data_IF_725274313882
#
_entry.id   IF_725274313882
#
_cell.length_a   1.000
_cell.length_b   1.000
_cell.length_c   1.000
_cell.angle_alpha   90.00
_cell.angle_beta   90.00
_cell.angle_gamma   90.00
#
_symmetry.space_group_name_H-M   'P 1'
#
loop_
_entity.id
_entity.type
_entity.pdbx_description
1 polymer ?
#
# COMPACT_ATOMS: atom_id res chain seq x y z
N UNK A 1 3.70 7.11 13.08
CA UNK A 1 2.82 7.17 12.01
C UNK A 1 3.29 6.24 10.56
N UNK A 2 4.49 6.06 10.47
CA UNK A 2 5.73 4.86 9.26
C UNK A 2 4.95 3.57 10.30
N UNK A 3 4.39 3.34 11.06
CA UNK A 3 4.17 1.91 11.07
C UNK A 3 2.77 1.47 11.27
N UNK A 4 2.34 -0.22 11.00
CA UNK A 4 1.23 -0.56 10.45
C UNK A 4 1.14 -1.69 11.78
N UNK A 5 -0.61 -2.22 11.73
CA UNK A 5 -0.68 -2.97 13.17
C UNK A 5 -1.87 -3.69 12.32
N UNK A 6 -1.31 -4.87 12.10
CA UNK A 6 -2.32 -6.24 11.85
C UNK A 6 -3.08 -6.47 12.78
N UNK A 7 -4.74 -6.41 12.10
CA UNK A 7 -5.73 -6.87 13.53
C UNK A 7 -5.94 -8.38 14.15
N UNK A 8 -4.89 -8.71 13.79
CA UNK A 8 -4.82 -10.14 14.57
C UNK A 8 -4.12 -9.62 15.74
N UNK A 9 -3.36 -8.97 16.18
CA UNK A 9 -2.87 -8.17 17.34
C UNK A 9 -3.97 -7.51 18.15
N UNK A 10 -4.77 -7.14 17.78
CA UNK A 10 -6.18 -6.80 18.82
C UNK A 10 -7.22 -7.20 18.83
N UNK A 11 -7.76 -8.57 18.19
CA UNK A 11 -8.67 -8.98 17.91
C UNK A 11 -9.01 -10.13 18.39
N UNK A 12 -9.95 -10.77 19.21
CA UNK A 12 -10.32 -12.04 19.53
C UNK A 12 -11.14 -12.56 18.43
N UNK A 13 -10.86 -13.65 17.43
CA UNK A 13 -11.71 -13.74 16.68
C UNK A 13 -12.10 -12.62 15.66
N UNK A 14 -13.65 -12.53 15.69
CA UNK A 14 -14.45 -11.17 15.04
C UNK A 14 -14.66 -10.28 16.40
N UNK A 15 -13.75 -10.11 17.35
CA UNK A 15 -14.61 -9.19 18.66
C UNK A 15 -13.43 -8.06 18.75
N UNK A 16 -12.99 -6.79 18.73
CA UNK A 16 -11.98 -6.27 18.80
C UNK A 16 -12.37 -6.54 20.46
N UNK A 17 -10.98 -6.35 20.91
CA UNK A 17 -10.37 -6.77 22.51
C UNK A 17 -9.58 -5.73 22.76
N UNK A 18 -10.17 -4.72 23.79
CA UNK A 18 -9.87 -3.65 23.98
C UNK A 18 -8.59 -3.61 24.78
N UNK A 19 -8.55 -4.88 25.55
CA UNK A 19 -7.55 -4.89 26.60
C UNK A 19 -6.05 -5.03 25.21
N UNK A 20 -5.97 -6.15 24.75
CA UNK A 20 -5.07 -5.58 23.74
C UNK A 20 -4.83 -4.98 22.69
N UNK A 21 -5.90 -3.99 22.22
CA UNK A 21 -5.58 -2.91 21.82
C UNK A 21 -4.51 -1.72 22.94
N UNK A 22 -5.39 -1.58 24.28
CA UNK A 22 -4.48 -0.32 25.09
C UNK A 22 -3.09 -1.43 25.00
N UNK A 23 -3.12 -2.72 25.25
CA UNK A 23 -1.57 -2.82 25.50
C UNK A 23 -0.70 -3.04 24.58
N UNK A 24 -1.24 -3.09 23.46
CA UNK A 24 -0.63 -2.91 21.96
C UNK A 24 -0.54 -1.25 21.79
N UNK A 25 -1.33 -0.56 21.47
CA UNK A 25 -0.98 0.62 21.25
C UNK A 25 -0.37 1.96 22.27
N UNK A 26 -0.75 1.53 23.62
CA UNK A 26 -0.45 2.21 24.64
C UNK A 26 -0.97 4.15 24.42
N UNK A 27 0.64 5.04 24.46
CA UNK A 27 0.40 6.03 24.45
C UNK A 27 0.35 6.43 22.61
N UNK A 28 0.95 5.45 22.12
CA UNK A 28 1.09 5.60 20.74
C UNK A 28 0.02 6.14 19.51
N UNK A 29 0.23 6.83 18.71
CA UNK A 29 -0.78 6.81 17.49
C UNK A 29 0.07 6.13 16.66
N UNK A 30 -0.83 5.01 15.89
CA UNK A 30 -0.25 4.24 14.94
C UNK A 30 -0.72 4.57 13.89
N UNK A 31 -0.19 4.45 12.51
CA UNK A 31 -0.15 4.63 11.20
C UNK A 31 -1.50 4.24 10.49
N UNK A 32 -1.35 2.96 10.85
CA UNK A 32 -2.42 2.23 9.62
C UNK A 32 -2.74 0.91 10.89
N UNK A 33 -4.42 0.56 10.30
CA UNK A 33 -4.49 -0.83 10.96
C UNK A 33 -5.10 -1.41 9.63
N UNK A 34 -4.95 -3.08 9.34
CA UNK A 34 -5.39 -3.91 8.19
C UNK A 34 -5.97 -5.31 8.93
N UNK A 35 -6.84 -5.84 7.94
CA UNK A 35 -6.87 -7.58 8.00
C UNK A 35 -8.06 -7.89 8.92
N UNK A 36 -9.03 -7.17 8.51
CA UNK A 36 -10.33 -7.79 9.69
C UNK A 36 -11.14 -8.71 9.04
N UNK A 37 -11.20 -9.70 9.22
CA UNK A 37 -12.03 -11.13 8.83
C UNK A 37 -13.00 -10.55 9.94
N UNK A 38 -13.89 -9.72 9.64
CA UNK A 38 -15.56 -9.07 10.46
C UNK A 38 -16.49 -9.25 9.71
N UNK A 39 -17.73 -9.05 10.00
CA UNK A 39 -19.10 -9.31 9.39
C UNK A 39 -18.66 -7.44 9.25
N UNK A 40 -19.39 -6.83 8.44
CA UNK A 40 -19.79 -5.36 8.30
C UNK A 40 -20.39 -4.46 9.49
N UNK A 41 -20.78 -4.98 10.05
CA UNK A 41 -21.47 -4.47 11.12
C UNK A 41 -20.69 -4.47 12.45
N UNK A 42 -20.33 -5.56 12.85
CA UNK A 42 -19.12 -5.45 13.68
C UNK A 42 -17.27 -5.08 13.33
N UNK A 43 -17.21 -4.86 12.10
CA UNK A 43 -16.25 -3.87 11.18
C UNK A 43 -16.64 -2.58 11.54
N UNK A 44 -17.41 -1.89 11.23
CA UNK A 44 -17.95 -0.65 11.89
C UNK A 44 -17.82 0.04 12.74
N UNK A 45 -17.88 -0.85 14.19
CA UNK A 45 -17.87 -0.69 15.37
C UNK A 45 -16.54 -0.83 15.90
N UNK A 46 -16.03 -1.89 15.25
CA UNK A 46 -14.51 -2.18 15.97
C UNK A 46 -13.33 -1.01 15.15
N UNK A 47 -13.50 -0.43 13.87
CA UNK A 47 -13.23 0.69 13.20
C UNK A 47 -13.16 2.04 14.23
N UNK A 48 -14.54 2.07 14.59
CA UNK A 48 -14.99 3.45 15.70
C UNK A 48 -13.94 2.87 16.80
N UNK A 49 -14.46 2.61 17.74
CA UNK A 49 -13.19 2.29 18.97
C UNK A 49 -12.03 2.35 18.66
N UNK A 50 -11.63 1.54 17.86
CA UNK A 50 -10.02 1.92 17.19
C UNK A 50 -9.64 3.31 17.28
N UNK A 51 -10.46 4.16 16.25
CA UNK A 51 -10.39 5.69 15.76
C UNK A 51 -10.76 6.48 17.00
N UNK A 52 -11.76 6.32 18.44
CA UNK A 52 -11.81 6.84 19.31
C UNK A 52 -11.13 6.50 20.27
N UNK A 53 -9.98 5.41 19.90
CA UNK A 53 -9.01 4.95 20.73
C UNK A 53 -7.60 5.82 20.82
N UNK A 54 -7.70 6.38 19.47
CA UNK A 54 -6.25 6.61 18.80
C UNK A 54 -6.24 8.45 19.15
N UNK A 55 -7.58 8.69 19.01
CA UNK A 55 -7.90 10.40 18.92
C UNK A 55 -7.81 10.82 20.36
N UNK A 56 -8.15 9.96 21.45
CA UNK A 56 -8.61 10.32 22.90
C UNK A 56 -8.07 10.06 23.65
N UNK A 57 -7.38 8.90 23.80
CA UNK A 57 -6.52 7.94 24.48
C UNK A 57 -4.83 8.08 24.16
N UNK A 58 -4.39 8.80 22.81
CA UNK A 58 -2.57 8.53 22.90
C UNK A 58 -2.24 9.80 22.44
N UNK A 59 -1.48 9.63 22.85
CA UNK A 59 -0.45 11.42 23.67
C UNK A 59 -0.44 12.73 22.05
N UNK A 60 -1.05 12.23 20.68
CA UNK A 60 -0.69 13.05 20.00
C UNK A 60 -2.11 13.17 19.42
N UNK A 61 -3.55 12.34 19.49
CA UNK A 61 -4.69 12.47 18.50
C UNK A 61 -4.52 11.78 17.54
N UNK A 62 -3.71 11.79 17.11
CA UNK A 62 -3.51 11.24 15.44
C UNK A 62 -4.58 10.29 15.17
N UNK A 63 -5.59 10.49 14.23
CA UNK A 63 -5.91 9.32 13.25
C UNK A 63 -5.97 8.41 12.81
N UNK A 64 -5.76 7.00 12.75
CA UNK A 64 -5.24 5.90 12.39
C UNK A 64 -6.03 5.57 10.64
N UNK A 65 -5.32 5.45 9.95
CA UNK A 65 -5.77 4.66 8.31
C UNK A 65 -6.47 3.51 8.55
N UNK A 66 -7.94 3.10 8.35
CA UNK A 66 -8.56 1.44 8.17
C UNK A 66 -8.29 0.95 6.64
N UNK A 67 -7.34 0.19 6.47
CA UNK A 67 -6.49 0.03 5.44
C UNK A 67 -7.74 -1.50 5.09
N UNK A 68 -8.12 -1.91 4.02
CA UNK A 68 -9.16 -3.03 2.97
C UNK A 68 -8.13 -3.54 2.06
N UNK A 69 -8.28 -5.26 2.02
CA UNK A 69 -8.17 -5.17 0.55
C UNK A 69 -9.01 -5.38 0.01
N UNK A 70 -9.06 -4.93 -1.46
CA UNK A 70 -10.48 -4.63 -2.41
C UNK A 70 -9.76 -4.61 -3.74
N UNK A 71 -9.65 -6.13 -4.10
CA UNK A 71 -9.04 -5.98 -5.72
C UNK A 71 -10.24 -5.95 -6.62
N UNK A 72 -11.36 -6.86 -6.19
CA UNK A 72 -12.63 -6.91 -6.84
C UNK A 72 -13.87 -7.11 -5.85
N UNK A 73 -13.37 -6.04 -5.40
CA UNK A 73 -14.74 -6.26 -3.88
C UNK A 73 -14.30 -5.97 -2.44
N UNK A 74 -14.64 -5.31 -1.45
CA UNK A 74 -14.20 -5.57 -0.19
C UNK A 74 -14.22 -6.79 0.24
N UNK A 75 -13.20 -7.27 1.08
CA UNK A 75 -13.24 -8.67 1.11
C UNK A 75 -13.66 -8.62 2.55
N UNK A 76 -14.75 -8.49 2.91
CA UNK A 76 -16.15 -8.28 4.39
C UNK A 76 -17.15 -9.10 3.99
N UNK A 77 -17.61 -10.30 4.87
CA UNK A 77 -18.64 -10.52 5.33
C UNK A 77 -20.26 -9.06 4.88
N UNK A 78 -21.11 -9.93 3.15
CA UNK A 78 -22.07 -8.77 3.17
C UNK A 78 -21.59 -7.84 2.11
N UNK A 79 -20.67 -7.73 1.83
CA UNK A 79 -19.91 -6.77 0.45
C UNK A 79 -20.22 -7.68 -0.33
N UNK A 80 -20.18 -6.59 -1.62
CA UNK A 80 -20.44 -7.37 -2.75
C UNK A 80 -19.13 -7.44 -3.62
N UNK A 81 -19.31 -8.55 -4.16
CA UNK A 81 -17.75 -9.32 -5.01
C UNK A 81 -18.02 -8.87 -6.55
N UNK A 82 -17.53 -8.49 -7.08
CA UNK A 82 -17.09 -8.17 -8.59
C UNK A 82 -16.19 -9.38 -9.15
N UNK A 83 -16.62 -9.25 -10.38
CA UNK A 83 -15.46 -9.86 -11.83
C UNK A 83 -13.84 -9.43 -11.11
N UNK A 84 -12.95 -10.65 -11.60
CA UNK A 84 -11.53 -9.65 -11.30
C UNK A 84 -10.65 -8.81 -12.26
N UNK A 85 -9.77 -8.51 -12.32
CA UNK A 85 -9.49 -7.04 -12.99
C UNK A 85 -9.32 -7.51 -14.43
N UNK A 86 -8.98 -8.80 -14.36
CA UNK A 86 -8.53 -9.72 -15.94
C UNK A 86 -9.70 -9.66 -16.77
N UNK A 87 -11.07 -9.84 -15.81
CA UNK A 87 -12.12 -10.28 -16.77
C UNK A 87 -12.82 -8.42 -17.06
N UNK A 88 -12.66 -7.46 -16.55
CA UNK A 88 -12.74 -5.61 -16.73
C UNK A 88 -11.68 -5.35 -17.47
N UNK A 89 -10.90 -6.33 -17.97
CA UNK A 89 -9.51 -5.81 -19.10
C UNK A 89 -10.04 -6.14 -19.90
N UNK A 90 -10.51 -7.47 -19.89
CA UNK A 90 -10.83 -7.99 -21.47
C UNK A 90 -12.59 -7.52 -21.69
N UNK A 91 -13.32 -6.39 -21.03
CA UNK A 91 -14.15 -5.35 -22.02
C UNK A 91 -13.52 -4.23 -22.76
N UNK A 92 -12.13 -4.19 -22.37
CA UNK A 92 -12.12 -3.00 -22.84
C UNK A 92 -12.94 -1.45 -22.91
N UNK A 93 -13.80 -1.45 -21.78
CA UNK A 93 -13.95 -0.62 -21.34
C UNK A 93 -13.86 0.09 -19.59
N UNK A 94 -12.55 0.96 -19.64
CA UNK A 94 -11.90 1.44 -18.49
C UNK A 94 -12.95 2.31 -17.40
N UNK A 95 -14.22 2.65 -18.14
CA UNK A 95 -15.66 2.93 -17.24
C UNK A 95 -16.35 2.29 -16.23
N UNK A 96 -15.96 0.94 -16.37
CA UNK A 96 -16.63 -0.06 -15.68
C UNK A 96 -15.85 0.07 -14.19
N UNK A 97 -14.21 0.09 -14.22
CA UNK A 97 -14.14 0.33 -13.16
C UNK A 97 -14.12 1.22 -12.29
N UNK A 98 -13.90 2.59 -12.81
CA UNK A 98 -14.86 3.28 -12.15
C UNK A 98 -16.09 2.99 -11.21
N UNK A 99 -17.33 2.70 -12.08
CA UNK A 99 -18.63 2.52 -11.44
C UNK A 99 -18.26 1.56 -10.43
N UNK A 100 -17.26 0.41 -10.52
CA UNK A 100 -16.81 -0.91 -9.43
C UNK A 100 -16.34 0.06 -8.53
N UNK A 101 -15.33 0.70 -8.40
CA UNK A 101 -14.60 1.70 -7.32
C UNK A 101 -15.46 2.41 -7.00
N UNK A 102 -16.50 3.21 -6.58
CA UNK A 102 -17.98 3.59 -6.51
C UNK A 102 -18.32 3.38 -6.05
N UNK A 103 -18.86 2.20 -6.14
CA UNK A 103 -19.63 0.84 -5.57
C UNK A 103 -19.19 0.75 -4.55
N UNK A 104 -17.57 0.38 -4.88
CA UNK A 104 -17.38 -0.86 -3.41
C UNK A 104 -16.59 0.54 -2.36
N UNK A 105 -16.50 1.53 -3.09
CA UNK A 105 -16.30 3.27 -1.90
C UNK A 105 -17.70 2.93 -1.10
N UNK A 106 -18.54 2.82 -1.21
CA UNK A 106 -20.18 2.55 -0.62
C UNK A 106 -20.19 1.40 0.89
N UNK A 107 -19.35 0.29 0.20
CA UNK A 107 -19.40 -0.54 0.96
C UNK A 107 -17.83 -0.58 2.17
N UNK A 108 -17.12 0.18 1.72
CA UNK A 108 -16.05 0.48 2.01
C UNK A 108 -16.20 1.50 3.33
N UNK A 109 -17.15 2.46 3.10
CA UNK A 109 -17.57 3.99 4.29
C UNK A 109 -18.57 3.47 5.33
N UNK A 110 -19.54 2.14 4.57
CA UNK A 110 -20.15 1.42 6.28
C UNK A 110 -19.33 0.69 7.08
N UNK A 111 -18.37 0.62 6.54
CA UNK A 111 -17.95 -0.65 7.49
C UNK A 111 -16.43 0.10 8.09
N UNK A 112 -16.27 1.59 7.82
CA UNK A 112 -15.76 2.62 8.45
C UNK A 112 -14.08 2.26 8.07
N UNK A 113 -13.65 1.70 6.47
CA UNK A 113 -12.62 1.89 5.93
C UNK A 113 -11.97 3.10 5.11
N UNK A 114 -10.99 3.79 5.33
CA UNK A 114 -10.92 5.00 4.08
C UNK A 114 -9.68 4.87 3.37
N UNK A 115 -8.99 3.85 3.14
CA UNK A 115 -7.89 3.43 2.27
C UNK A 115 -8.23 2.12 1.61
N UNK A 116 -8.22 1.49 0.49
CA UNK A 116 -8.01 0.19 -0.33
C UNK A 116 -6.46 0.27 -0.56
N UNK A 117 -5.81 -1.11 -0.68
CA UNK A 117 -5.35 -1.87 -1.22
C UNK A 117 -5.78 -2.43 -2.82
N UNK A 118 -5.50 -1.26 -3.66
CA UNK A 118 -6.35 -1.32 -4.95
C UNK A 118 -6.31 0.29 -5.71
N UNK A 119 -6.12 0.11 -7.18
CA UNK A 119 -5.69 -1.28 -8.08
C UNK A 119 -4.38 -1.83 -8.15
N UNK A 120 -4.87 -2.86 -8.65
CA UNK A 120 -3.24 -3.50 -9.23
C UNK A 120 -3.12 -3.51 -10.43
N UNK A 121 -2.34 -2.79 -11.26
CA UNK A 121 -1.88 -2.11 -12.63
C UNK A 121 -0.94 -2.72 -13.28
N UNK A 122 -0.42 -4.16 -12.06
CA UNK A 122 0.56 -4.45 -12.85
C UNK A 122 0.72 -4.99 -14.20
N UNK A 123 1.62 -5.25 -15.26
CA UNK A 123 1.62 -5.65 -16.68
C UNK A 123 2.02 -6.76 -17.07
N UNK A 124 1.42 -8.15 -17.04
CA UNK A 124 1.71 -9.34 -17.48
C UNK A 124 2.12 -9.93 -18.29
N UNK A 125 3.25 -10.50 -18.40
CA UNK A 125 4.06 -11.04 -19.55
C UNK A 125 4.38 -11.88 -19.26
N UNK A 126 4.67 -13.09 -17.92
CA UNK A 126 4.41 -14.39 -17.81
C UNK A 126 3.10 -14.69 -17.28
N UNK A 127 2.69 -15.59 -17.90
CA UNK A 127 1.07 -16.27 -17.42
C UNK A 127 1.51 -17.11 -16.43
N UNK A 128 3.12 -17.70 -15.98
CA UNK A 128 2.96 -18.67 -14.71
C UNK A 128 2.79 -17.81 -13.42
N UNK A 129 2.93 -16.45 -13.47
CA UNK A 129 2.52 -15.69 -12.26
C UNK A 129 0.86 -16.13 -11.91
N UNK A 130 1.12 -16.20 -10.59
CA UNK A 130 0.24 -16.55 -9.36
C UNK A 130 -0.87 -15.80 -9.58
N UNK A 131 -0.33 -14.45 -9.92
CA UNK A 131 -1.24 -12.85 -9.88
C UNK A 131 -1.96 -12.71 -11.16
N UNK A 132 -2.26 -13.32 -11.86
CA UNK A 132 -2.40 -12.67 -13.00
C UNK A 132 -3.54 -11.80 -13.54
N UNK A 133 -4.55 -12.88 -12.58
CA UNK A 133 -6.41 -12.21 -12.22
C UNK A 133 -6.66 -11.08 -11.85
N UNK A 134 -5.18 -10.48 -11.21
CA UNK A 134 -5.63 -9.04 -10.15
C UNK A 134 -5.13 -8.14 -10.90
N UNK A 135 -4.62 -8.00 -12.22
CA UNK A 135 -4.09 -7.18 -13.21
C UNK A 135 -5.22 -7.03 -14.36
N UNK A 136 -5.26 -5.82 -15.17
CA UNK A 136 -5.94 -5.70 -16.09
C UNK A 136 -5.41 -6.11 -17.69
N UNK A 137 -4.63 -7.09 -17.62
CA UNK A 137 -3.55 -7.63 -18.50
C UNK A 137 -2.50 -7.18 -19.18
N UNK A 138 -1.63 -7.69 -20.21
CA UNK A 138 -0.75 -7.15 -20.82
C UNK A 138 0.01 -6.29 -21.33
N UNK A 139 -1.42 -5.21 -21.44
CA UNK A 139 -0.71 -4.03 -22.95
C UNK A 139 -0.74 -2.67 -21.38
N UNK A 140 0.09 -2.45 -21.61
CA UNK A 140 0.68 -1.09 -20.13
C UNK A 140 -0.41 0.24 -20.19
N UNK A 141 -0.82 0.59 -22.15
CA UNK A 141 -1.58 1.78 -22.05
C UNK A 141 -3.22 1.35 -21.45
N UNK A 142 -3.60 0.10 -21.67
CA UNK A 142 -4.57 -0.43 -21.41
C UNK A 142 -4.83 -0.46 -19.69
N UNK A 143 -3.99 -1.15 -19.48
CA UNK A 143 -3.64 -0.86 -17.40
C UNK A 143 -3.35 0.23 -17.20
N UNK A 144 -2.72 1.30 -17.53
CA UNK A 144 -3.06 3.35 -17.64
C UNK A 144 -4.28 3.27 -17.39
N UNK A 145 -5.43 2.76 -18.43
CA UNK A 145 -6.56 3.71 -18.61
C UNK A 145 -7.47 3.23 -17.50
N UNK A 146 -7.51 1.95 -16.91
CA UNK A 146 -8.10 0.97 -16.17
C UNK A 146 -7.91 1.66 -14.78
N UNK A 147 -6.43 1.78 -14.50
CA UNK A 147 -5.45 2.86 -13.19
C UNK A 147 -6.11 4.25 -13.39
N UNK A 148 -6.51 4.62 -13.99
CA UNK A 148 -6.85 5.96 -14.08
C UNK A 148 -8.30 6.04 -13.73
N UNK A 149 -8.91 5.43 -14.48
CA UNK A 149 -10.69 5.39 -14.06
C UNK A 149 -10.87 4.79 -12.37
N UNK A 150 -9.97 3.91 -12.37
CA UNK A 150 -10.67 3.00 -11.00
C UNK A 150 -9.90 4.11 -9.82
N UNK A 151 -8.92 4.78 -9.62
CA UNK A 151 -8.34 5.85 -8.99
C UNK A 151 -9.34 6.66 -8.48
N UNK A 152 -9.31 7.57 -9.87
CA UNK A 152 -10.67 8.43 -9.86
C UNK A 152 -11.93 7.96 -9.38
N UNK A 153 -12.51 6.96 -9.92
CA UNK A 153 -13.84 6.28 -8.93
C UNK A 153 -13.30 6.37 -7.45
N UNK A 154 -12.64 5.92 -6.73
CA UNK A 154 -12.23 5.69 -5.51
C UNK A 154 -12.43 7.38 -4.55
N UNK A 155 -11.21 7.94 -5.45
CA UNK A 155 -10.95 9.88 -4.97
C UNK A 155 -12.27 10.14 -4.96
N UNK A 156 -13.22 10.26 -6.03
CA UNK A 156 -14.32 11.28 -5.75
C UNK A 156 -14.86 10.93 -4.68
N UNK A 157 -15.27 9.50 -3.94
CA UNK A 157 -15.79 8.84 -2.82
C UNK A 157 -15.10 9.16 -1.81
N UNK A 158 -14.12 9.98 -1.69
CA UNK A 158 -13.00 9.75 -0.51
C UNK A 158 -12.18 8.76 -0.13
N UNK A 159 -12.22 7.82 -0.42
CA UNK A 159 -11.29 6.42 -0.68
C UNK A 159 -9.92 6.48 -1.19
N UNK A 160 -9.20 5.94 0.08
CA UNK A 160 -7.37 6.45 -0.40
C UNK A 160 -7.34 5.28 -1.07
N UNK A 161 -6.87 5.30 -2.80
CA UNK A 161 -6.95 3.95 -3.39
C UNK A 161 -5.18 3.73 -2.87
N UNK A 162 -4.84 2.93 -3.16
CA UNK A 162 -2.84 2.22 -3.73
C UNK A 162 -2.40 2.13 -4.70
N UNK A 163 -2.02 2.35 -5.31
CA UNK A 163 -1.51 2.05 -7.00
C UNK A 163 -0.49 0.69 -6.46
N UNK A 164 -0.73 -0.22 -7.15
CA UNK A 164 0.12 -1.68 -6.62
C UNK A 164 0.57 -2.14 -7.83
N UNK A 165 1.77 -3.39 -7.83
CA UNK A 165 2.65 -2.86 -7.15
C UNK A 165 3.55 -2.17 -7.61
N UNK A 166 3.75 -0.79 -7.63
CA UNK A 166 5.68 0.01 -8.01
C UNK A 166 6.87 -0.90 -7.89
N UNK A 167 6.67 -0.87 -9.53
CA UNK A 167 7.88 -1.42 -9.63
C UNK A 167 7.21 -2.47 -11.15
N UNK A 168 9.09 -3.19 -11.49
CA UNK A 168 8.67 -4.23 -12.81
C UNK A 168 8.09 -5.72 -12.10
N UNK A 169 6.67 -6.29 -11.99
CA UNK A 169 6.38 -7.00 -11.00
C UNK A 169 5.88 -8.60 -11.97
N UNK A 170 4.60 -8.17 -12.65
CA UNK A 170 3.81 -9.13 -13.76
C UNK A 170 4.56 -10.15 -14.26
N UNK A 171 6.02 -9.87 -14.84
CA UNK A 171 7.29 -10.86 -14.98
C UNK A 171 8.30 -11.11 -14.31
N UNK A 172 8.09 -12.28 -13.20
CA UNK A 172 9.12 -12.80 -12.63
C UNK A 172 9.89 -14.35 -13.18
N UNK A 173 10.96 -14.29 -13.26
CA UNK A 173 11.41 -14.92 -13.34
C UNK A 173 10.89 -16.57 -13.11
N UNK A 174 10.60 -17.32 -13.76
CA UNK A 174 9.93 -19.23 -13.75
C UNK A 174 8.57 -18.16 -13.32
N UNK A 175 7.90 -17.44 -12.98
CA UNK A 175 6.38 -16.98 -12.86
C UNK A 175 6.57 -17.19 -11.38
N UNK A 176 7.44 -16.72 -10.25
CA UNK A 176 7.86 -17.08 -8.84
C UNK A 176 7.48 -15.80 -8.76
N UNK A 177 6.26 -15.40 -8.12
CA UNK A 177 6.17 -14.33 -7.33
C UNK A 177 7.20 -12.91 -6.93
N UNK A 178 8.35 -13.88 -5.48
CA UNK A 178 9.19 -12.86 -5.17
C UNK A 178 10.27 -12.80 -5.91
N UNK A 179 10.61 -13.80 -7.38
CA UNK A 179 12.15 -13.47 -8.19
C UNK A 179 11.84 -12.32 -8.84
N UNK A 180 13.39 -11.90 -9.21
CA UNK A 180 13.36 -10.84 -10.02
C UNK A 180 13.09 -10.71 -11.78
N UNK A 181 12.94 -9.33 -11.53
CA UNK A 181 12.19 -9.09 -13.17
C UNK A 181 13.58 -9.23 -14.07
N UNK A 182 14.22 -9.33 -14.97
CA UNK A 182 14.94 -9.10 -15.68
C UNK A 182 14.68 -8.17 -16.67
N UNK A 183 15.31 -6.81 -16.68
CA UNK A 183 14.79 -6.00 -18.51
C UNK A 183 15.82 -5.30 -18.18
N UNK A 184 15.50 -4.80 -19.43
CA UNK A 184 16.78 -3.23 -19.80
C UNK A 184 15.46 -2.06 -19.47
N UNK A 185 15.95 -0.92 -19.52
CA UNK A 185 15.53 0.32 -19.31
C UNK A 185 14.14 0.42 -20.07
N UNK A 186 15.02 0.40 -21.55
CA UNK A 186 13.17 0.86 -22.41
C UNK A 186 12.20 -0.54 -21.59
N UNK A 187 12.29 -1.42 -21.68
CA UNK A 187 11.45 -2.17 -21.33
C UNK A 187 10.72 -1.61 -19.78
N UNK A 188 11.54 -1.48 -19.13
CA UNK A 188 10.79 -0.75 -17.65
C UNK A 188 10.31 0.73 -17.58
N UNK A 189 10.60 0.97 -18.68
CA UNK A 189 9.47 2.41 -18.92
C UNK A 189 8.59 2.26 -19.53
N UNK A 190 8.79 1.52 -20.64
CA UNK A 190 7.34 1.78 -21.54
C UNK A 190 6.54 0.58 -21.53
N UNK A 191 7.19 -0.41 -20.66
CA UNK A 191 5.99 -1.82 -20.42
C UNK A 191 5.60 -1.60 -18.69
N UNK A 192 6.75 -1.88 -18.01
CA UNK A 192 6.40 -2.22 -16.38
C UNK A 192 5.97 -0.57 -15.75
N UNK A 193 6.82 1.02 -16.10
CA UNK A 193 5.73 1.68 -15.35
C UNK A 193 5.40 2.56 -16.10
N UNK A 194 4.84 2.43 -17.54
CA UNK A 194 4.20 2.80 -18.05
C UNK A 194 2.58 3.75 -17.82
N UNK A 195 1.50 2.40 -16.90
CA UNK A 195 0.41 1.88 -16.12
C UNK A 195 1.03 3.44 -15.03
N UNK A 196 1.64 2.92 -13.93
CA UNK A 196 2.11 3.97 -12.90
C UNK A 196 2.50 4.94 -13.54
N UNK A 197 2.83 5.67 -14.50
CA UNK A 197 2.98 6.91 -15.07
C UNK A 197 1.98 7.78 -15.53
N UNK A 198 0.79 6.88 -16.14
CA UNK A 198 -0.59 7.64 -16.15
C UNK A 198 -0.82 7.70 -15.05
N UNK A 199 -0.72 6.73 -14.43
CA UNK A 199 -1.86 7.24 -13.29
C UNK A 199 -1.49 8.34 -12.14
N UNK A 200 -0.15 8.29 -12.06
CA UNK A 200 0.18 9.41 -11.48
C UNK A 200 0.20 11.06 -11.75
N UNK A 201 0.52 10.68 -13.20
CA UNK A 201 0.34 12.19 -13.83
C UNK A 201 -1.03 12.89 -14.17
N UNK A 202 -2.26 11.89 -14.29
CA UNK A 202 -3.34 12.40 -14.66
C UNK A 202 -4.90 11.86 -13.34
N UNK A 203 -3.78 11.68 -11.98
CA UNK A 203 -4.73 11.50 -11.04
C UNK A 203 -3.99 12.33 -9.65
N UNK A 204 -5.05 12.36 -8.96
CA UNK A 204 -4.11 12.55 -7.48
C UNK A 204 -4.01 11.68 -6.49
N UNK A 205 -3.25 10.34 -6.94
CA UNK A 205 -3.32 8.99 -6.53
C UNK A 205 -1.89 9.81 -5.03
N UNK A 206 -2.84 9.30 -3.65
CA UNK A 206 -2.73 9.22 -2.59
C UNK A 206 -1.24 8.33 -2.06
N UNK A 207 -1.41 7.09 -2.67
CA UNK A 207 -0.68 5.92 -1.98
C UNK A 207 0.05 5.04 -3.13
N UNK A 208 0.89 4.24 -2.64
CA UNK A 208 1.88 3.53 -3.90
C UNK A 208 2.35 2.51 -3.32
N UNK A 209 1.96 1.39 -3.31
CA UNK A 209 2.68 0.21 -2.66
C UNK A 209 3.93 -0.09 -3.54
N UNK A 210 5.50 -0.87 -3.02
CA UNK A 210 6.68 -1.05 -3.39
C UNK A 210 5.73 -2.88 -3.77
N UNK A 211 6.83 -3.18 -4.67
CA UNK A 211 6.88 -4.67 -4.80
C UNK A 211 7.67 -5.71 -4.14
N UNK A 212 7.49 -6.69 -3.56
CA UNK A 212 8.36 -8.01 -3.02
C UNK A 212 9.44 -7.86 -3.76
N UNK A 213 9.57 -8.15 -5.19
CA UNK A 213 10.69 -8.68 -6.02
C UNK A 213 11.62 -7.77 -5.59
N UNK A 214 13.18 -7.75 -6.99
CA UNK A 214 13.54 -7.32 -7.67
C UNK A 214 13.47 -7.07 -8.83
N UNK A 215 14.43 -5.57 -9.23
CA UNK A 215 14.76 -5.30 -11.11
C UNK A 215 16.03 -5.76 -11.30
N UNK A 216 16.27 -6.47 -11.82
CA UNK A 216 17.86 -6.85 -12.16
C UNK A 216 18.80 -7.28 -10.83
N UNK A 217 18.13 -7.82 -9.96
CA UNK A 217 18.85 -8.17 -8.73
C UNK A 217 18.43 -7.00 -7.60
N UNK A 218 18.40 -6.06 -7.98
CA UNK A 218 18.32 -4.84 -6.87
C UNK A 218 16.95 -4.79 -6.14
N UNK A 219 16.83 -5.18 -5.29
CA UNK A 219 15.30 -4.82 -4.70
C UNK A 219 14.01 -3.93 -4.71
N UNK A 220 13.36 -3.95 -5.41
CA UNK A 220 12.55 -2.93 -5.32
C UNK A 220 11.76 -1.58 -4.00
N UNK A 221 11.68 -2.26 -2.76
CA UNK A 221 11.66 -1.93 -1.93
C UNK A 221 13.15 -0.89 -1.54
N UNK A 222 14.21 -0.95 -2.09
CA UNK A 222 15.28 -0.48 -1.58
C UNK A 222 15.73 0.29 -2.69
N UNK A 223 14.79 0.35 -3.97
CA UNK A 223 15.63 1.20 -5.11
C UNK A 223 15.16 2.45 -4.87
N UNK A 224 16.31 3.14 -4.89
CA UNK A 224 16.20 4.41 -4.48
C UNK A 224 15.86 5.63 -5.78
N UNK A 225 16.45 4.50 -6.96
CA UNK A 225 15.79 4.96 -8.58
C UNK A 225 14.84 4.76 -9.02
N UNK A 226 13.77 3.83 -8.25
CA UNK A 226 13.01 4.09 -8.88
C UNK A 226 11.37 4.31 -7.84
N UNK A 227 11.94 4.57 -6.38
CA UNK A 227 10.97 4.90 -6.00
C UNK A 227 11.47 6.70 -5.24
N UNK A 228 12.44 7.16 -5.60
CA UNK A 228 12.98 8.86 -5.42
C UNK A 228 13.16 9.02 -6.80
N UNK A 229 14.26 8.79 -7.47
CA UNK A 229 14.34 9.58 -8.77
C UNK A 229 13.16 9.31 -10.09
N UNK A 230 12.72 8.42 -10.13
CA UNK A 230 11.66 8.28 -11.05
C UNK A 230 10.32 8.98 -10.42
N UNK A 231 9.83 8.26 -9.43
CA UNK A 231 8.68 8.39 -8.80
C UNK A 231 8.27 9.75 -8.17
N UNK A 232 9.11 10.57 -7.21
CA UNK A 232 8.80 11.65 -6.86
C UNK A 232 9.74 12.66 -7.98
N UNK A 233 10.59 12.40 -8.50
CA UNK A 233 11.38 13.90 -8.79
C UNK A 233 10.72 13.74 -10.04
N UNK A 234 10.65 12.96 -11.10
CA UNK A 234 10.43 12.71 -12.26
C UNK A 234 9.17 13.30 -12.93
N UNK A 235 8.01 12.07 -11.63
CA UNK A 235 6.99 12.31 -12.39
C UNK A 235 6.08 13.05 -10.66
N UNK A 236 6.60 13.74 -10.01
CA UNK A 236 6.51 14.74 -8.79
C UNK A 236 5.52 14.25 -7.81
N UNK A 237 5.16 12.63 -7.93
CA UNK A 237 4.26 11.94 -6.55
C UNK A 237 4.65 12.68 -5.42
N UNK A 238 3.83 12.80 -4.67
CA UNK A 238 3.43 13.83 -3.59
C UNK A 238 2.81 12.65 -2.26
N UNK A 239 2.32 11.96 -2.67
CA UNK A 239 2.01 10.94 -1.50
C UNK A 239 2.95 10.01 -0.97
N UNK A 240 2.56 9.21 -0.47
CA UNK A 240 3.01 8.55 0.31
C UNK A 240 3.79 6.71 -0.28
N UNK A 241 4.35 6.25 0.28
CA UNK A 241 5.14 4.75 -0.14
C UNK A 241 4.93 3.75 0.64
N UNK A 242 4.08 2.61 0.31
CA UNK A 242 3.78 1.87 1.75
C UNK A 242 4.76 0.51 1.02
N UNK A 243 4.93 -0.35 1.73
CA UNK A 243 5.89 -1.60 1.45
C UNK A 243 4.95 -2.67 1.58
N UNK A 244 4.91 -3.35 0.70
CA UNK A 244 4.53 -4.51 0.33
C UNK A 244 4.29 -5.83 1.60
N UNK A 245 3.55 -6.56 2.36
CA UNK A 245 3.76 -7.42 3.51
C UNK A 245 5.04 -8.28 3.70
N UNK A 246 5.65 -7.65 4.89
CA UNK A 246 7.67 -7.92 4.99
C UNK A 246 8.19 -7.48 3.70
N UNK A 247 7.85 -6.86 2.83
CA UNK A 247 9.14 -6.35 1.80
C UNK A 247 10.74 -6.13 2.68
N UNK A 248 10.19 -5.18 3.42
CA UNK A 248 11.46 -4.14 3.97
C UNK A 248 11.86 -5.55 4.84
N UNK A 249 11.95 -6.55 5.69
CA UNK A 249 12.38 -7.82 6.43
C UNK A 249 12.88 -8.63 5.17
N UNK A 250 11.76 -8.89 3.96
CA UNK A 250 12.66 -9.61 3.25
C UNK A 250 13.95 -9.49 2.48
N UNK A 251 14.54 -7.66 2.64
CA UNK A 251 15.74 -7.49 2.02
C UNK A 251 16.82 -7.71 2.69
N UNK A 252 16.48 -8.59 3.80
CA UNK A 252 17.06 -8.83 5.02
C UNK A 252 16.88 -10.99 4.78
N UNK A 253 15.89 -11.42 4.99
CA UNK A 253 15.71 -12.63 5.16
C UNK A 253 15.46 -13.08 3.60
N UNK A 254 15.51 -12.37 2.74
CA UNK A 254 15.11 -13.45 1.30
C UNK A 254 16.33 -12.78 0.52
N UNK A 255 16.25 -11.26 0.23
CA UNK A 255 17.06 -11.10 -0.66
C UNK A 255 18.81 -10.41 -0.51
N UNK A 256 18.75 -11.12 1.12
CA UNK A 256 19.93 -10.81 1.59
C UNK A 256 20.48 -9.67 1.52
N UNK A 257 20.68 -8.23 1.17
CA UNK A 257 20.79 -7.19 0.84
C UNK A 257 21.07 -6.52 2.08
N UNK A 258 20.03 -6.32 3.29
CA UNK A 258 20.68 -6.29 4.56
C UNK A 258 20.99 -7.01 5.46
N UNK A 259 21.76 -7.11 6.63
CA UNK A 259 22.39 -8.16 7.80
C UNK A 259 21.44 -8.21 8.64
N UNK A 260 20.69 -6.92 9.09
CA UNK A 260 19.82 -7.17 10.07
C UNK A 260 18.91 -5.90 10.12
N UNK A 261 17.93 -5.96 10.60
CA UNK A 261 16.54 -5.21 10.83
C UNK A 261 17.23 -3.50 10.67
N UNK A 262 18.01 -3.12 11.11
CA UNK A 262 18.09 -1.84 11.37
C UNK A 262 18.84 -1.38 9.45
N UNK A 263 19.55 -2.34 9.43
CA UNK A 263 19.84 -1.75 7.74
C UNK A 263 19.00 -1.94 6.70
N UNK A 264 18.32 -3.06 7.19
CA UNK A 264 17.27 -2.92 6.07
C UNK A 264 16.49 -1.69 6.20
N UNK A 265 15.75 -1.53 7.53
CA UNK A 265 15.07 0.02 7.76
C UNK A 265 15.72 0.95 7.22
N UNK A 266 17.37 1.26 7.28
CA UNK A 266 18.17 2.43 6.72
C UNK A 266 17.94 2.07 5.15
N UNK A 267 18.06 1.11 4.27
CA UNK A 267 17.38 0.83 3.33
C UNK A 267 16.45 1.20 2.41
N UNK A 268 15.71 0.63 2.75
CA UNK A 268 13.97 0.76 2.24
C UNK A 268 13.81 2.32 3.05
N UNK A 269 13.99 2.91 4.12
CA UNK A 269 13.75 4.29 3.95
C UNK A 269 14.52 5.51 3.49
N UNK A 270 15.41 5.57 3.39
CA UNK A 270 16.22 5.66 2.37
C UNK A 270 16.13 5.97 0.94
N UNK A 271 15.79 4.53 0.62
CA UNK A 271 15.09 4.79 -0.94
C UNK A 271 13.69 5.23 -1.29
N UNK A 272 12.90 5.30 -0.04
CA UNK A 272 11.61 6.18 -0.13
C UNK A 272 10.59 5.48 -0.15
N UNK A 273 11.11 4.48 0.85
CA UNK A 273 9.35 3.57 1.65
C UNK A 273 9.12 4.13 2.65
N UNK A 274 7.89 5.12 2.89
CA UNK A 274 7.40 6.15 3.69
C UNK A 274 6.77 5.58 4.89
N UNK A 275 6.36 3.45 4.64
CA UNK A 275 5.27 2.65 5.76
C UNK A 275 6.16 1.31 5.77
N UNK A 276 6.18 0.73 6.53
CA UNK A 276 6.85 -0.42 6.91
C UNK A 276 5.43 -1.57 7.16
N UNK A 277 5.08 -2.09 6.25
CA UNK A 277 3.85 -3.19 6.25
C UNK A 277 4.32 -4.52 6.98
N UNK A 278 3.57 -5.08 8.12
CA UNK A 278 3.97 -6.75 8.71
C UNK A 278 5.22 -6.72 8.87
N UNK A 279 6.10 -5.74 9.06
CA UNK A 279 7.56 -5.85 9.48
C UNK A 279 7.72 -5.32 10.60
N UNK A 280 9.27 -5.38 11.33
CA UNK A 280 9.54 -4.65 12.44
C UNK A 280 10.88 -3.77 12.20
N UNK A 281 11.11 -4.18 11.22
CA UNK A 281 12.68 -3.30 11.08
C UNK A 281 12.56 -1.82 11.43
N UNK A 282 11.37 -1.19 11.29
CA UNK A 282 11.49 0.51 11.12
C UNK A 282 11.28 0.31 13.13
N UNK A 283 11.60 -0.34 14.02
CA UNK A 283 11.68 -0.07 15.17
C UNK A 283 12.69 0.07 15.42
N UNK A 284 13.90 -0.82 14.69
CA UNK A 284 15.43 -0.17 15.31
C UNK A 284 15.42 1.40 14.91
N UNK A 285 14.69 2.06 13.81
CA UNK A 285 15.15 3.72 13.65
C UNK A 285 15.51 4.88 14.80
N UNK A 286 14.65 4.64 15.99
CA UNK A 286 14.49 5.13 16.72
C UNK A 286 16.27 5.50 17.86
N UNK A 287 16.42 3.77 17.72
CA UNK A 287 17.61 3.66 18.77
C UNK A 287 18.83 4.20 17.45
N UNK A 288 18.65 4.19 16.36
CA UNK A 288 19.48 4.44 15.26
C UNK A 288 19.62 5.76 15.07
N UNK A 289 18.30 6.49 15.63
CA UNK A 289 18.68 7.79 15.53
C UNK A 289 19.23 8.56 16.61
N UNK A 290 19.30 7.79 18.01
CA UNK A 290 19.79 8.69 19.75
C UNK A 290 21.34 8.15 19.45
N UNK A 291 21.50 7.38 18.99
CA UNK A 291 23.01 7.05 18.62
C UNK A 291 23.50 8.10 17.76
N UNK A 292 22.81 8.81 16.86
CA UNK A 292 23.76 9.16 15.59
C UNK A 292 23.65 8.73 14.61
N UNK A 293 23.66 7.40 14.40
CA UNK A 293 24.01 6.52 13.08
C UNK A 293 22.49 6.69 11.86
N UNK A 294 22.02 7.26 12.13
CA UNK A 294 20.90 7.69 11.24
C UNK A 294 20.67 9.32 11.48
N UNK A 295 19.97 9.47 10.32
CA UNK A 295 19.80 11.19 10.36
C UNK A 295 18.35 10.86 10.22
N UNK A 296 16.92 11.38 11.29
CA UNK A 296 16.48 11.67 11.62
C UNK A 296 15.06 12.26 10.45
N UNK A 297 15.59 13.50 9.76
CA UNK A 297 14.64 13.95 8.56
C UNK A 297 14.55 12.43 7.38
N UNK A 298 14.48 11.64 7.60
CA UNK A 298 13.81 10.43 6.84
C UNK A 298 12.80 10.13 7.30
N UNK A 299 12.74 10.09 8.55
CA UNK A 299 11.69 9.96 9.37
C UNK A 299 10.71 11.34 9.04
N UNK A 300 10.99 12.33 9.24
CA UNK A 300 10.21 13.58 9.40
C UNK A 300 9.68 13.78 7.57
N UNK A 301 10.44 13.47 7.03
CA UNK A 301 10.00 12.91 5.53
C UNK A 301 8.77 12.21 5.28
N UNK A 302 8.71 10.73 5.59
CA UNK A 302 7.81 9.89 5.86
C UNK A 302 6.54 10.39 6.67
N UNK A 303 6.87 10.24 7.58
CA UNK A 303 5.99 10.82 8.50
C UNK A 303 4.37 12.39 7.83
N UNK A 304 5.65 13.19 7.11
CA UNK A 304 4.90 14.25 6.60
C UNK A 304 4.08 13.81 5.70
N UNK A 305 4.60 13.10 4.55
CA UNK A 305 3.87 12.28 3.86
C UNK A 305 2.86 12.08 4.30
N UNK A 306 2.81 10.80 5.53
CA UNK A 306 1.56 10.45 5.74
C UNK A 306 0.44 11.08 6.31
N UNK A 307 1.06 12.25 7.12
CA UNK A 307 0.30 12.88 7.90
C UNK A 307 -0.46 13.78 6.77
N UNK A 308 -0.01 14.30 5.78
CA UNK A 308 -0.37 15.25 4.58
C UNK A 308 -1.93 14.50 4.16
N UNK A 309 -1.42 13.43 3.45
CA UNK A 309 -2.61 12.35 2.73
C UNK A 309 -4.09 12.17 3.87
N UNK A 310 -3.36 11.86 5.32
CA UNK A 310 -4.73 12.15 6.07
C UNK A 310 -5.10 13.36 6.57
N UNK A 311 -4.17 14.71 6.16
CA UNK A 311 -5.55 16.23 6.28
C UNK A 311 -6.18 15.78 5.03
N UNK A 312 -5.64 15.40 3.64
CA UNK A 312 -6.43 15.93 2.65
C UNK A 312 -7.36 14.89 2.38
N UNK A 313 -7.70 13.75 3.02
CA UNK A 313 -8.70 12.44 3.18
C UNK A 313 -10.11 13.33 4.35
N UNK A 314 -9.43 14.39 5.33
CA UNK A 314 -10.35 14.86 6.30
C UNK A 314 -10.21 14.13 7.44
N UNK A 315 -9.14 13.16 7.64
CA UNK A 315 -9.37 12.14 8.86
C UNK A 315 -9.18 13.02 10.42
N UNK A 316 -8.83 14.16 10.64
CA UNK A 316 -9.21 15.07 11.32
C UNK A 316 -10.05 16.20 11.84
N UNK A 317 -11.09 15.73 10.57
CA UNK A 317 -12.24 16.31 10.71
C UNK A 317 -13.52 16.30 11.35
#
# INVERSE_FOLDING_TARGET
>A
QIRHIHSSKIFNRQELDMQKLTDWAGNTSWGFVEGFPLTGDNCAKSMYLIQKYMVEKTRLGIPIFTVAESLHGAVHDGATIYPQNIALGSTFNPELARKKAQMISDDLHSMGFRQVLSPCIDVVRDLRWGRVEESYGEDPYLCGLFGIEEVSGYLENGISPMLKHYGPHGNPLSGLNLASVECGLRDLHEIYLKPFEMVVKNTGILAVMSTYNSWNHIPNSASHYLLTDILRDEWGFKGYVYSDWGAVAMLKDFQHTAKDDSEAAIQALTAGVDLEASSNCYWALEQLIEQGRFDEKYVDLAVGRILRVKFELGLFE
#
